data_IF_379788322011
#
_entry.id   IF_379788322011
#
_cell.length_a   1.000
_cell.length_b   1.000
_cell.length_c   1.000
_cell.angle_alpha   90.00
_cell.angle_beta   90.00
_cell.angle_gamma   90.00
#
_symmetry.space_group_name_H-M   'P 1'
#
loop_
_entity.id
_entity.type
_entity.pdbx_description
1 polymer ?
#
# COMPACT_ATOMS: atom_id res chain seq x y z
N UNK A 1 -0.67 56.63 -7.70
CA UNK A 1 -0.58 55.09 -8.67
C UNK A 1 1.01 54.17 -8.16
N UNK A 2 2.12 54.83 -8.40
CA UNK A 2 3.22 53.93 -8.34
C UNK A 2 3.25 53.68 -6.86
N UNK A 3 2.95 54.80 -5.75
CA UNK A 3 3.07 54.00 -4.23
C UNK A 3 2.14 53.06 -4.04
N UNK A 4 0.98 52.98 -4.40
CA UNK A 4 -0.51 52.20 -4.06
C UNK A 4 0.18 50.80 -4.62
N UNK A 5 0.79 50.38 -5.99
CA UNK A 5 1.01 49.21 -6.43
C UNK A 5 2.49 48.62 -5.78
N UNK A 6 3.19 49.77 -5.50
CA UNK A 6 4.83 49.32 -4.74
C UNK A 6 3.68 48.54 -2.96
N UNK A 7 3.19 49.11 -2.57
CA UNK A 7 2.18 49.32 -1.38
C UNK A 7 1.46 47.39 -0.95
N UNK A 8 0.88 47.49 -2.52
CA UNK A 8 0.38 46.20 -2.63
C UNK A 8 0.78 44.68 -2.59
N UNK A 9 2.47 45.12 -3.59
CA UNK A 9 3.54 44.47 -3.92
C UNK A 9 3.58 43.50 -2.99
N UNK A 10 4.18 44.87 -1.85
CA UNK A 10 5.03 44.79 -0.62
C UNK A 10 3.72 43.93 0.78
N UNK A 11 2.63 44.40 0.60
CA UNK A 11 1.41 43.04 1.03
C UNK A 11 0.90 41.53 0.72
N UNK A 12 1.21 41.36 -0.46
CA UNK A 12 1.57 40.21 -0.95
C UNK A 12 2.77 39.88 -0.69
N UNK A 13 3.64 40.24 -0.74
CA UNK A 13 5.05 39.48 -0.31
C UNK A 13 4.84 39.07 1.09
N UNK A 14 4.42 39.92 2.08
CA UNK A 14 4.33 39.74 3.83
C UNK A 14 2.84 38.53 3.82
N UNK A 15 2.32 38.76 3.36
CA UNK A 15 1.27 36.95 3.40
C UNK A 15 1.10 35.92 2.73
N UNK A 16 2.30 35.71 2.01
CA UNK A 16 3.03 34.28 1.77
C UNK A 16 3.73 33.54 3.34
N UNK A 17 2.72 33.76 4.75
CA UNK A 17 3.58 32.46 5.38
C UNK A 17 2.60 31.70 5.36
N UNK A 18 2.85 30.61 5.57
CA UNK A 18 2.15 29.32 5.80
C UNK A 18 1.16 28.75 4.57
N UNK A 19 1.33 28.21 3.31
CA UNK A 19 0.79 26.99 3.00
C UNK A 19 1.36 25.94 3.07
N UNK A 20 1.14 25.57 4.70
CA UNK A 20 1.45 24.17 4.72
C UNK A 20 0.64 23.33 3.39
N UNK A 21 1.09 23.15 2.75
CA UNK A 21 0.81 21.80 1.67
C UNK A 21 0.67 20.74 3.00
N UNK A 22 -0.85 20.37 3.81
CA UNK A 22 -1.43 19.34 4.52
C UNK A 22 -2.33 19.18 3.72
N UNK A 23 -2.17 17.58 2.53
CA UNK A 23 -2.47 16.91 2.00
C UNK A 23 -2.82 15.93 2.93
N UNK A 24 -4.14 15.57 3.41
CA UNK A 24 -4.82 14.60 4.19
C UNK A 24 -4.41 12.94 3.16
N UNK A 25 -4.86 11.96 4.12
CA UNK A 25 -4.56 10.81 3.47
C UNK A 25 -5.63 10.10 2.36
N UNK A 26 -6.82 11.02 2.88
CA UNK A 26 -7.84 11.06 1.33
C UNK A 26 -6.80 11.48 0.14
N UNK A 27 -6.65 12.56 0.12
CA UNK A 27 -5.94 13.33 -0.52
C UNK A 27 -4.77 12.90 -1.98
N UNK A 28 -3.91 12.54 -0.47
CA UNK A 28 -2.71 11.67 -1.26
C UNK A 28 -2.54 10.39 -1.47
N UNK A 29 -3.90 9.73 -1.26
CA UNK A 29 -4.65 8.42 -2.01
C UNK A 29 -5.02 8.65 -3.16
N UNK A 30 -6.05 10.31 -3.45
CA UNK A 30 -6.27 10.20 -4.98
C UNK A 30 -4.80 10.67 -5.66
N UNK A 31 -4.16 11.58 -5.68
CA UNK A 31 -2.75 11.77 -6.22
C UNK A 31 -1.95 10.76 -6.23
N UNK A 32 -1.92 9.58 -5.58
CA UNK A 32 -0.37 8.50 -5.64
C UNK A 32 -1.63 7.58 -6.81
N UNK A 33 -2.69 7.69 -6.93
CA UNK A 33 -3.88 6.64 -7.98
C UNK A 33 -3.49 7.40 -9.30
N UNK A 34 -3.90 8.68 -9.26
CA UNK A 34 -3.84 9.53 -10.35
C UNK A 34 -2.18 9.44 -11.31
N UNK A 35 -1.29 9.41 -9.90
CA UNK A 35 0.16 9.73 -10.86
C UNK A 35 -0.18 8.14 -11.66
N UNK A 36 -0.08 7.39 -11.01
CA UNK A 36 -0.12 6.06 -11.71
C UNK A 36 -0.41 5.38 -12.62
N UNK A 37 -1.83 5.89 -12.54
CA UNK A 37 -2.73 5.88 -13.72
C UNK A 37 -2.45 6.44 -14.82
N UNK A 38 -1.91 7.69 -15.04
CA UNK A 38 -0.91 8.88 -16.15
C UNK A 38 0.13 7.99 -16.08
N UNK A 39 1.20 7.25 -15.31
CA UNK A 39 2.50 7.08 -16.05
C UNK A 39 2.73 5.51 -16.47
N UNK A 40 0.93 5.07 -16.20
CA UNK A 40 0.93 3.08 -16.37
C UNK A 40 -0.08 2.99 -17.53
N UNK A 41 -0.87 3.52 -18.73
CA UNK A 41 -1.73 4.12 -19.14
C UNK A 41 -2.04 2.11 -20.03
N UNK A 42 -1.27 1.74 -20.37
CA UNK A 42 -1.52 0.35 -20.31
C UNK A 42 -1.62 -0.79 -19.51
N UNK A 43 -1.73 -0.67 -18.39
CA UNK A 43 -2.00 -1.48 -17.19
C UNK A 43 -3.27 -0.93 -16.91
N UNK A 44 -4.21 -2.15 -16.59
CA UNK A 44 -5.34 -2.12 -16.04
C UNK A 44 -5.37 -2.08 -14.69
N UNK A 45 -5.98 -1.20 -13.75
CA UNK A 45 -6.41 -0.95 -12.51
C UNK A 45 -5.75 -2.18 -11.52
N UNK A 46 -6.60 -3.47 -11.94
CA UNK A 46 -6.86 -4.16 -11.43
C UNK A 46 -5.30 -4.89 -10.98
N UNK A 47 -4.64 -5.27 -12.25
CA UNK A 47 -3.18 -5.29 -12.55
C UNK A 47 -1.88 -5.11 -11.35
N UNK A 48 -2.19 -3.97 -11.07
CA UNK A 48 -1.48 -3.23 -10.18
C UNK A 48 -0.47 -3.90 -9.09
N UNK A 49 -1.43 -4.82 -8.53
CA UNK A 49 -1.28 -6.22 -7.51
C UNK A 49 0.02 -6.75 -7.83
N UNK A 50 0.44 -6.58 -9.43
CA UNK A 50 0.91 -7.90 -10.06
C UNK A 50 2.55 -7.19 -10.31
N UNK A 51 2.44 -6.01 -10.02
CA UNK A 51 3.97 -5.62 -9.80
C UNK A 51 4.66 -5.10 -11.69
N UNK A 52 5.86 -5.68 -11.58
CA UNK A 52 6.59 -5.77 -12.66
C UNK A 52 6.12 -7.20 -13.40
N UNK A 53 5.55 -7.96 -13.35
CA UNK A 53 4.65 -8.87 -14.35
C UNK A 53 3.82 -8.50 -14.75
N UNK A 54 3.23 -7.47 -14.61
CA UNK A 54 2.11 -6.64 -15.29
C UNK A 54 2.64 -6.06 -16.62
N UNK A 55 3.97 -5.32 -16.93
CA UNK A 55 4.41 -4.83 -17.90
C UNK A 55 6.05 -5.98 -18.78
N UNK A 56 6.26 -6.98 -17.86
CA UNK A 56 7.03 -8.18 -17.91
C UNK A 56 6.49 -8.84 -18.82
N UNK A 57 5.94 -9.80 -19.90
CA UNK A 57 5.52 -11.19 -20.13
C UNK A 57 5.93 -12.13 -19.48
N UNK A 58 7.61 -12.25 -20.02
CA UNK A 58 8.62 -13.39 -20.02
C UNK A 58 8.23 -13.70 -18.11
N UNK A 59 8.79 -12.31 -17.57
CA UNK A 59 9.10 -12.49 -16.07
C UNK A 59 7.57 -13.30 -15.62
N UNK A 60 6.61 -12.83 -16.09
CA UNK A 60 4.92 -13.24 -15.77
C UNK A 60 4.82 -14.76 -16.44
N UNK A 61 5.41 -15.51 -17.06
CA UNK A 61 5.08 -16.56 -17.55
C UNK A 61 6.08 -17.46 -16.87
N UNK A 62 7.40 -16.65 -16.42
CA UNK A 62 8.40 -17.60 -15.49
C UNK A 62 7.49 -18.03 -13.95
N UNK A 63 7.17 -16.37 -13.56
CA UNK A 63 6.57 -16.37 -12.26
C UNK A 63 5.07 -17.45 -12.56
N UNK A 64 4.48 -17.64 -13.43
CA UNK A 64 3.25 -18.62 -13.31
C UNK A 64 3.50 -20.02 -13.15
N UNK A 65 4.76 -19.88 -13.99
CA UNK A 65 5.77 -21.73 -13.81
C UNK A 65 6.16 -21.89 -12.07
N UNK A 66 6.57 -21.02 -11.57
CA UNK A 66 7.12 -21.54 -10.70
C UNK A 66 5.72 -21.55 -9.25
N UNK A 67 4.18 -21.06 -9.28
CA UNK A 67 3.73 -20.42 -8.68
C UNK A 67 2.87 -22.15 -8.84
N UNK A 68 3.36 -23.09 -10.31
CA UNK A 68 2.79 -24.79 -9.90
C UNK A 68 3.18 -25.37 -9.14
N UNK A 69 4.56 -24.67 -8.96
CA UNK A 69 5.39 -25.31 -7.56
C UNK A 69 6.09 -24.59 -6.92
N UNK A 70 4.76 -23.64 -5.95
CA UNK A 70 6.03 -22.60 -4.84
C UNK A 70 6.96 -23.05 -4.28
N UNK A 71 8.13 -22.52 -4.01
CA UNK A 71 9.29 -23.07 -3.67
C UNK A 71 8.94 -22.37 -1.55
N UNK A 72 7.40 -22.13 -1.59
CA UNK A 72 7.24 -21.81 -0.28
C UNK A 72 6.73 -22.42 0.07
N UNK A 73 6.02 -23.41 -0.39
CA UNK A 73 4.70 -23.91 -0.02
C UNK A 73 5.31 -24.68 1.45
N UNK A 74 6.48 -25.55 1.57
CA UNK A 74 6.91 -26.28 2.47
C UNK A 74 7.08 -25.33 3.90
N UNK A 75 7.02 -23.77 3.43
CA UNK A 75 7.23 -22.91 4.93
C UNK A 75 6.07 -22.62 5.29
N UNK A 76 5.03 -22.61 4.31
CA UNK A 76 3.68 -22.34 4.48
C UNK A 76 2.94 -23.83 5.19
N UNK A 77 3.42 -24.76 4.92
CA UNK A 77 2.65 -25.69 5.92
C UNK A 77 3.52 -25.99 7.11
N UNK A 78 4.85 -25.59 7.41
CA UNK A 78 5.13 -25.65 9.16
C UNK A 78 4.52 -24.18 9.50
N UNK A 79 4.21 -23.30 8.62
CA UNK A 79 3.21 -22.01 9.29
C UNK A 79 2.07 -22.59 9.79
N UNK A 80 1.33 -23.12 9.11
CA UNK A 80 0.07 -23.90 9.26
C UNK A 80 0.21 -24.74 10.62
N UNK A 81 1.12 -25.66 11.08
CA UNK A 81 1.39 -26.46 11.67
C UNK A 81 1.78 -25.46 12.97
N UNK A 82 2.28 -24.74 12.82
CA UNK A 82 2.48 -23.27 14.60
C UNK A 82 1.02 -22.67 14.74
N UNK A 83 0.47 -22.89 13.42
CA UNK A 83 -0.85 -21.92 13.97
C UNK A 83 -1.54 -22.34 14.32
N UNK A 84 -2.03 -24.07 14.40
CA UNK A 84 -2.90 -24.53 15.19
C UNK A 84 -1.82 -25.06 16.22
N UNK A 85 -0.85 -25.53 16.51
CA UNK A 85 -0.26 -25.59 17.58
C UNK A 85 -0.66 -25.36 18.75
N UNK A 86 -1.50 -25.93 19.51
CA UNK A 86 -1.56 -25.84 20.89
C UNK A 86 -0.21 -24.85 21.84
N UNK A 87 -0.64 -24.61 22.61
CA UNK A 87 0.67 -23.57 23.31
C UNK A 87 -0.15 -24.50 25.14
N UNK A 88 0.58 -23.73 26.10
CA UNK A 88 0.98 -24.67 27.64
C UNK A 88 -0.68 -24.41 28.04
N UNK A 89 -1.29 -23.60 27.41
CA UNK A 89 -2.43 -22.74 28.43
C UNK A 89 -3.58 -23.43 27.38
N UNK A 90 -3.78 -24.37 26.24
CA UNK A 90 -4.58 -25.01 25.46
C UNK A 90 -4.92 -24.22 24.40
N UNK A 91 -4.37 -22.97 24.17
CA UNK A 91 -4.82 -22.05 23.28
C UNK A 91 -4.02 -22.13 22.17
N UNK A 92 -4.73 -21.76 21.04
CA UNK A 92 -3.62 -21.72 19.49
C UNK A 92 -3.12 -19.98 18.94
N UNK A 93 -2.19 -19.78 17.83
CA UNK A 93 -2.72 -18.74 17.66
C UNK A 93 -3.61 -18.69 16.78
N UNK A 94 -4.54 -19.57 16.32
CA UNK A 94 -5.79 -19.47 15.55
C UNK A 94 -7.09 -18.52 16.84
N UNK A 95 -6.76 -19.31 17.57
CA UNK A 95 -7.80 -18.75 18.89
C UNK A 95 -7.39 -16.91 19.39
N UNK A 96 -6.21 -16.68 19.03
CA UNK A 96 -5.99 -15.13 19.16
C UNK A 96 -6.35 -14.63 17.98
N UNK A 97 -6.18 -14.97 17.28
CA UNK A 97 -6.09 -14.28 15.64
C UNK A 97 -7.23 -14.27 15.06
N UNK A 98 -8.06 -15.57 15.28
CA UNK A 98 -9.07 -15.90 14.63
C UNK A 98 -8.99 -16.82 13.36
N UNK A 99 -9.56 -17.67 13.07
CA UNK A 99 -9.61 -19.07 12.29
C UNK A 99 -9.44 -18.75 10.85
N UNK A 100 -10.41 -17.68 10.45
CA UNK A 100 -10.44 -16.76 8.61
C UNK A 100 -9.02 -15.82 8.67
N UNK A 101 -8.08 -16.69 8.72
CA UNK A 101 -7.08 -16.22 7.53
C UNK A 101 -6.88 -14.79 6.85
N UNK A 102 -8.26 -14.63 6.23
CA UNK A 102 -8.95 -13.68 5.03
C UNK A 102 -8.98 -12.45 5.72
N UNK A 103 -9.22 -12.76 6.71
CA UNK A 103 -9.52 -11.22 7.72
C UNK A 103 -8.44 -10.70 8.56
N UNK A 104 -7.23 -11.75 8.72
CA UNK A 104 -6.21 -11.15 9.49
C UNK A 104 -4.94 -10.26 8.25
N UNK A 105 -4.64 -10.59 6.94
CA UNK A 105 -3.84 -9.70 6.47
C UNK A 105 -4.15 -8.48 6.42
N UNK A 106 -5.30 -8.27 6.07
CA UNK A 106 -6.06 -6.71 5.67
C UNK A 106 -6.33 -5.82 6.75
N UNK A 107 -6.33 -6.32 7.63
CA UNK A 107 -5.83 -5.38 8.88
C UNK A 107 -4.70 -4.42 9.34
N UNK A 108 -3.61 -5.16 8.30
CA UNK A 108 -2.40 -4.25 8.44
C UNK A 108 -1.92 -3.44 7.07
N UNK A 109 -1.49 -2.41 6.73
CA UNK A 109 -0.47 -1.52 8.54
C UNK A 109 -1.46 -1.14 9.42
N UNK A 110 -1.41 -1.63 10.49
CA UNK A 110 -2.39 -1.40 11.34
C UNK A 110 -1.76 0.00 12.36
N UNK A 111 -1.63 1.12 12.76
CA UNK A 111 -1.43 1.92 13.16
C UNK A 111 -1.83 2.06 14.82
N UNK A 112 -1.22 1.08 15.77
CA UNK A 112 -1.59 1.04 17.05
C UNK A 112 -1.13 2.54 17.61
N UNK A 113 -1.67 2.58 18.70
CA UNK A 113 -1.93 3.99 19.57
C UNK A 113 -0.53 4.27 20.58
#
# INVERSE_FOLDING_TARGET
MKKLITSVALFTLAFTPFITTQAGPAEDIEALRAYFKKNMPSADFDDYKNGIYTFDKDAREQWEEIEEFPPYEIDLDKGEELWEKSFKNGKSFADCFGKDLSKIRVKYPFHDK
#
